data_IF_205661110340
#
_entry.id   IF_205661110340
#
_cell.length_a   1.000
_cell.length_b   1.000
_cell.length_c   1.000
_cell.angle_alpha   90.00
_cell.angle_beta   90.00
_cell.angle_gamma   90.00
#
_symmetry.space_group_name_H-M   'P 1'
#
loop_
_entity.id
_entity.type
_entity.pdbx_description
1 polymer ?
#
# COMPACT_ATOMS: atom_id res chain seq x y z
N UNK A 1 4.38 7.15 4.76
CA UNK A 1 3.58 6.26 4.04
C UNK A 1 2.76 5.07 4.45
N UNK A 2 3.79 4.51 5.29
CA UNK A 2 2.93 2.88 5.56
C UNK A 2 1.89 3.07 6.81
N UNK A 3 2.09 4.11 7.71
CA UNK A 3 1.23 4.71 8.53
C UNK A 3 -0.15 4.96 7.93
N UNK A 4 -0.03 6.08 6.96
CA UNK A 4 -1.03 6.92 6.64
C UNK A 4 -2.10 5.26 5.83
N UNK A 5 -1.62 4.60 5.00
CA UNK A 5 -1.90 3.46 4.59
C UNK A 5 -2.74 2.81 5.63
N UNK A 6 -2.33 2.38 6.23
CA UNK A 6 -1.97 1.35 7.54
C UNK A 6 -3.31 2.07 8.34
N UNK A 7 -3.78 3.60 8.79
CA UNK A 7 -4.68 3.59 9.11
C UNK A 7 -5.98 4.38 8.30
N UNK A 8 -5.81 4.44 7.14
CA UNK A 8 -7.38 4.47 6.44
C UNK A 8 -7.64 2.96 6.37
N UNK A 9 -6.59 2.30 6.13
CA UNK A 9 -7.12 0.90 6.18
C UNK A 9 -8.08 -0.09 7.31
N UNK A 10 -7.36 0.41 8.32
CA UNK A 10 -7.91 0.51 9.55
C UNK A 10 -9.25 1.09 9.89
N UNK A 11 -9.42 2.37 9.42
CA UNK A 11 -10.34 2.84 9.73
C UNK A 11 -11.49 2.29 8.77
N UNK A 12 -11.47 1.75 8.09
CA UNK A 12 -12.40 1.20 6.87
C UNK A 12 -13.03 0.10 7.23
N UNK A 13 -12.31 -1.21 6.80
CA UNK A 13 -11.73 -2.26 7.32
C UNK A 13 -12.09 -2.95 8.82
N UNK A 14 -11.52 -2.14 9.48
CA UNK A 14 -12.02 -2.77 11.01
C UNK A 14 -12.41 -2.23 12.05
N UNK A 15 -13.07 -0.49 11.67
CA UNK A 15 -13.10 0.24 12.52
C UNK A 15 -14.94 0.57 11.95
N UNK A 16 -15.27 0.18 10.68
CA UNK A 16 -16.29 0.17 9.62
C UNK A 16 -17.02 2.04 9.38
N UNK A 17 -15.64 2.99 9.33
CA UNK A 17 -15.71 4.07 9.68
C UNK A 17 -14.97 4.37 7.75
N UNK A 18 -16.33 5.70 7.15
CA UNK A 18 -16.00 5.69 6.01
C UNK A 18 -14.69 6.73 5.27
N UNK A 19 -14.33 6.29 4.67
CA UNK A 19 -12.90 7.12 3.87
C UNK A 19 -13.64 7.79 2.31
N UNK A 20 -14.73 8.02 2.39
CA UNK A 20 -15.18 8.54 0.91
C UNK A 20 -14.88 9.53 0.57
N UNK A 21 -14.51 10.53 1.54
CA UNK A 21 -14.70 12.26 1.34
C UNK A 21 -13.44 12.43 1.88
N UNK A 22 -12.47 13.94 1.48
CA UNK A 22 -11.89 14.41 1.35
C UNK A 22 -12.04 14.90 2.94
N UNK A 23 -13.08 15.64 3.66
CA UNK A 23 -12.41 15.41 4.99
C UNK A 23 -12.23 14.70 5.98
N UNK A 24 -13.31 12.97 5.61
CA UNK A 24 -12.77 11.62 6.13
C UNK A 24 -11.24 11.72 6.23
N UNK A 25 -10.42 11.39 5.08
CA UNK A 25 -9.63 11.08 4.90
C UNK A 25 -8.23 12.16 5.33
N UNK A 26 -8.53 13.51 5.85
CA UNK A 26 -7.96 14.77 6.14
C UNK A 26 -7.70 14.53 7.66
N UNK A 27 -9.16 14.13 8.56
CA UNK A 27 -9.17 13.27 9.86
C UNK A 27 -8.19 12.49 10.10
N UNK A 28 -7.99 11.24 9.44
CA UNK A 28 -6.76 10.40 9.36
C UNK A 28 -5.38 11.08 9.49
N UNK A 29 -5.07 12.10 8.56
CA UNK A 29 -3.85 12.64 8.21
C UNK A 29 -3.70 13.74 9.46
N UNK A 30 -4.77 14.17 9.93
CA UNK A 30 -4.66 14.88 10.90
C UNK A 30 -4.21 14.14 12.20
N UNK A 31 -4.80 13.06 12.75
CA UNK A 31 -4.57 11.63 13.86
C UNK A 31 -3.52 11.11 13.85
N UNK A 32 -2.89 11.15 12.59
CA UNK A 32 -1.14 10.91 12.28
C UNK A 32 -0.54 12.23 11.96
N UNK A 33 -0.28 13.37 12.95
CA UNK A 33 0.26 14.41 12.71
C UNK A 33 0.89 15.23 11.41
N UNK A 34 0.10 14.58 9.98
CA UNK A 34 0.24 14.68 9.06
C UNK A 34 0.11 16.21 8.87
N UNK A 35 1.58 16.99 8.19
CA UNK A 35 1.22 18.60 8.43
C UNK A 35 0.73 19.16 7.07
N UNK A 36 -0.40 19.96 7.00
CA UNK A 36 -0.93 20.70 5.84
C UNK A 36 -1.91 19.51 5.20
N UNK A 37 -2.49 18.61 6.07
CA UNK A 37 -3.75 18.05 5.66
C UNK A 37 -4.88 18.31 4.98
N UNK A 38 -5.02 19.41 5.02
CA UNK A 38 -6.40 20.15 4.11
C UNK A 38 -5.74 20.30 2.68
N UNK A 39 -4.44 20.54 2.55
CA UNK A 39 -3.74 20.78 1.54
C UNK A 39 -3.32 19.50 0.93
N UNK A 40 -2.86 18.59 1.16
CA UNK A 40 -2.80 17.12 0.22
C UNK A 40 -3.47 16.43 -0.02
N UNK A 41 -5.13 17.21 0.65
CA UNK A 41 -6.12 16.02 0.29
C UNK A 41 -6.98 16.74 -0.62
N UNK A 42 -6.76 18.24 -0.94
CA UNK A 42 -7.00 18.96 -1.87
C UNK A 42 -6.25 18.95 -3.51
N UNK A 43 -5.33 18.48 -3.09
CA UNK A 43 -4.02 18.26 -4.51
C UNK A 43 -4.50 16.90 -5.06
N UNK A 44 -5.45 16.41 -4.33
CA UNK A 44 -6.26 14.74 -5.15
C UNK A 44 -6.92 15.48 -6.30
N UNK A 45 -7.35 16.69 -6.49
CA UNK A 45 -8.15 16.96 -7.83
C UNK A 45 -7.60 17.64 -8.44
N UNK A 46 -6.12 17.64 -8.67
CA UNK A 46 -4.86 18.27 -9.59
C UNK A 46 -4.57 17.39 -10.60
N UNK A 47 -4.74 17.66 -11.84
CA UNK A 47 -4.79 16.92 -12.89
C UNK A 47 -3.24 15.95 -13.04
N UNK A 48 -2.16 16.51 -11.93
CA UNK A 48 -1.15 15.90 -12.03
C UNK A 48 -0.87 14.50 -11.12
N UNK A 49 -1.77 14.91 -9.86
CA UNK A 49 -2.03 13.69 -8.92
C UNK A 49 -3.13 12.71 -9.42
N UNK A 50 -3.78 13.17 -10.50
CA UNK A 50 -4.61 12.10 -11.20
C UNK A 50 -3.76 11.28 -12.46
N UNK A 51 -3.10 12.05 -12.82
CA UNK A 51 -2.57 11.41 -14.00
C UNK A 51 -1.78 10.01 -13.02
N UNK A 52 -0.56 10.45 -12.24
CA UNK A 52 0.34 10.07 -11.67
C UNK A 52 -0.55 8.37 -11.06
N UNK A 53 -1.60 8.69 -10.27
CA UNK A 53 -2.64 7.37 -10.03
C UNK A 53 -2.79 6.53 -11.45
N UNK A 54 -3.33 7.57 -12.53
CA UNK A 54 -3.80 6.58 -13.67
C UNK A 54 -2.62 5.62 -14.21
N UNK A 55 -1.61 6.43 -14.07
CA UNK A 55 -0.09 5.69 -14.64
C UNK A 55 0.20 4.55 -14.02
N UNK A 56 0.49 4.59 -12.63
CA UNK A 56 0.93 3.77 -12.12
C UNK A 56 -0.38 2.47 -11.81
N UNK A 57 -1.40 2.55 -12.12
CA UNK A 57 -2.56 1.91 -12.35
C UNK A 57 -2.61 0.89 -13.78
N UNK A 58 -2.45 1.71 -14.81
CA UNK A 58 -2.11 1.69 -16.19
C UNK A 58 -0.77 0.55 -16.40
N UNK A 59 0.08 0.93 -15.68
CA UNK A 59 1.61 -0.56 -15.74
C UNK A 59 1.63 -1.30 -14.84
N UNK A 60 0.68 -1.53 -13.83
CA UNK A 60 -0.18 -2.58 -13.60
C UNK A 60 -0.74 -3.56 -14.13
N UNK A 61 -2.27 -3.01 -14.92
CA UNK A 61 -2.67 -3.88 -15.93
C UNK A 61 -1.84 -3.88 -17.46
N UNK A 62 -0.92 -3.17 -17.60
CA UNK A 62 0.19 -3.45 -18.94
C UNK A 62 0.99 -4.97 -18.53
N UNK A 63 1.55 -5.09 -17.56
CA UNK A 63 1.79 -6.17 -16.62
C UNK A 63 1.02 -6.89 -16.26
N UNK A 64 -0.20 -7.25 -17.04
CA UNK A 64 -1.27 -8.29 -16.77
C UNK A 64 -1.94 -8.44 -15.24
N UNK A 65 -1.94 -7.44 -14.49
CA UNK A 65 -2.60 -7.09 -12.78
C UNK A 65 -4.19 -7.44 -13.39
N UNK A 66 -5.06 -8.32 -13.06
CA UNK A 66 -6.70 -8.63 -12.80
C UNK A 66 -6.81 -8.25 -11.44
N UNK A 67 -6.29 -7.70 -10.58
CA UNK A 67 -6.82 -7.72 -8.96
C UNK A 67 -5.19 -7.41 -8.23
N UNK A 68 -5.81 -7.02 -6.84
CA UNK A 68 -5.29 -6.63 -5.77
C UNK A 68 -5.22 -7.72 -4.44
N UNK A 69 -3.27 -7.88 -4.40
CA UNK A 69 -2.60 -7.48 -4.46
C UNK A 69 -1.94 -8.11 -5.37
N UNK A 70 -1.24 -7.12 -6.30
CA UNK A 70 -0.40 -7.34 -7.09
C UNK A 70 0.67 -7.40 -7.26
N UNK A 71 2.49 -7.81 -7.02
CA UNK A 71 3.39 -7.65 -6.36
C UNK A 71 4.23 -7.72 -7.72
N UNK A 72 5.34 -7.11 -7.79
CA UNK A 72 6.57 -7.07 -8.55
C UNK A 72 7.20 -7.63 -7.83
N UNK A 73 8.27 -8.46 -7.54
CA UNK A 73 9.49 -9.47 -6.96
C UNK A 73 10.66 -8.67 -7.54
N UNK A 74 11.39 -7.75 -7.58
CA UNK A 74 12.59 -7.48 -7.89
C UNK A 74 13.85 -8.19 -7.06
N UNK A 75 14.65 -8.37 -7.51
CA UNK A 75 16.55 -7.94 -7.20
C UNK A 75 16.89 -7.00 -6.62
N UNK A 76 18.13 -6.67 -5.88
CA UNK A 76 18.72 -6.30 -5.45
C UNK A 76 19.20 -4.24 -6.70
N UNK A 77 19.05 -4.91 -7.90
CA UNK A 77 19.26 -4.43 -9.15
C UNK A 77 17.91 -3.43 -9.73
N UNK A 78 16.66 -4.10 -8.99
CA UNK A 78 15.64 -3.68 -9.57
C UNK A 78 14.91 -4.14 -10.78
N UNK A 79 15.33 -5.83 -11.49
CA UNK A 79 15.00 -6.34 -12.45
C UNK A 79 13.94 -6.93 -11.83
N UNK A 80 12.91 -7.38 -12.58
CA UNK A 80 11.57 -8.15 -11.76
C UNK A 80 12.24 -9.69 -12.07
N UNK A 81 11.90 -10.63 -10.82
CA UNK A 81 12.34 -12.18 -10.98
C UNK A 81 10.99 -12.75 -11.17
N UNK A 82 9.65 -12.44 -10.47
CA UNK A 82 8.78 -12.73 -10.72
C UNK A 82 7.41 -11.98 -10.20
N UNK A 83 6.56 -11.88 -10.99
CA UNK A 83 4.88 -11.38 -10.22
C UNK A 83 4.21 -12.16 -9.34
N UNK A 84 3.52 -12.09 -8.44
CA UNK A 84 2.11 -12.85 -7.61
C UNK A 84 1.49 -11.82 -7.51
N UNK A 85 0.05 -12.48 -7.60
CA UNK A 85 -1.11 -12.20 -6.67
C UNK A 85 -1.59 -12.96 -5.40
N UNK A 86 -2.22 -11.82 -5.14
CA UNK A 86 -2.90 -12.36 -3.28
C UNK A 86 -1.77 -12.33 -2.32
N UNK A 87 -2.26 -12.32 -1.57
CA UNK A 87 -1.79 -11.93 0.33
C UNK A 87 -1.38 -13.26 0.48
N UNK A 88 -1.38 -14.43 0.15
CA UNK A 88 -1.84 -16.15 -0.14
C UNK A 88 -0.21 -16.42 -0.50
N UNK A 89 0.62 -15.48 -1.45
CA UNK A 89 1.51 -15.92 -2.31
C UNK A 89 2.78 -14.96 -1.18
N UNK A 90 2.59 -15.04 -0.19
CA UNK A 90 4.13 -14.64 0.61
C UNK A 90 5.14 -15.57 0.72
N UNK A 91 4.36 -16.81 1.02
CA UNK A 91 5.28 -17.87 1.26
C UNK A 91 6.55 -18.12 -0.18
N UNK A 92 5.78 -17.78 -1.54
CA UNK A 92 6.51 -18.10 -2.56
C UNK A 92 7.63 -16.43 -2.51
N UNK A 93 6.86 -15.21 -2.27
CA UNK A 93 7.82 -13.98 -2.63
C UNK A 93 8.80 -14.39 -1.68
N UNK A 94 9.14 -15.27 -0.44
CA UNK A 94 10.40 -15.30 0.66
C UNK A 94 11.23 -15.91 -0.53
N UNK A 95 10.83 -17.18 -1.20
CA UNK A 95 11.52 -17.75 -1.51
C UNK A 95 12.27 -17.59 -3.15
N UNK A 96 11.67 -16.65 -4.04
CA UNK A 96 12.16 -15.45 -5.07
C UNK A 96 12.84 -14.83 -4.30
N UNK A 97 13.09 -14.31 -3.26
CA UNK A 97 13.91 -13.00 -2.81
C UNK A 97 15.11 -14.37 -2.17
N UNK A 98 14.92 -15.24 -1.92
CA UNK A 98 16.25 -16.21 -1.05
C UNK A 98 15.84 -15.38 0.64
N UNK A 99 14.69 -15.71 1.10
CA UNK A 99 14.57 -15.32 2.39
C UNK A 99 13.42 -16.58 2.90
N UNK A 100 13.82 -16.82 4.43
CA UNK A 100 13.55 -17.55 4.95
C UNK A 100 11.70 -17.07 5.48
N UNK A 101 10.47 -18.01 5.00
CA UNK A 101 9.36 -17.39 5.45
C UNK A 101 9.23 -18.27 6.99
N UNK A 102 9.04 -17.03 7.77
CA UNK A 102 8.54 -17.37 9.03
C UNK A 102 7.20 -17.54 9.56
N UNK A 103 6.48 -17.32 8.84
CA UNK A 103 4.77 -16.89 8.94
C UNK A 103 4.48 -16.20 8.88
N UNK A 104 3.21 -15.48 8.87
CA UNK A 104 2.51 -14.29 8.49
C UNK A 104 2.20 -13.45 9.34
N UNK A 105 3.42 -13.43 10.92
CA UNK A 105 3.21 -12.96 12.16
C UNK A 105 4.47 -12.15 11.90
N UNK A 106 5.24 -11.06 11.92
CA UNK A 106 6.33 -10.39 12.96
C UNK A 106 6.15 -11.26 14.22
N UNK A 107 7.38 -11.72 13.98
CA UNK A 107 8.12 -11.94 15.65
C UNK A 107 7.63 -10.81 16.56
N UNK A 108 7.17 -11.07 17.59
CA UNK A 108 7.20 -9.56 18.76
C UNK A 108 8.65 -9.81 19.19
N UNK A 109 8.91 -8.42 19.05
CA UNK A 109 10.18 -7.75 19.82
C UNK A 109 9.90 -8.40 21.43
N UNK A 110 10.70 -9.22 21.90
CA UNK A 110 10.71 -9.04 23.87
C UNK A 110 11.32 -8.03 23.69
N UNK A 111 10.12 -7.82 24.88
CA UNK A 111 10.02 -6.33 25.59
C UNK A 111 11.73 -5.87 25.75
N UNK A 112 12.64 -5.08 25.70
CA UNK A 112 14.11 -4.21 26.10
C UNK A 112 13.10 -3.13 27.06
#
# INVERSE_FOLDING_TARGET
>A
MEDVARALWHRFYAYGKPIFTKSQVAEVLRDLHVKNSEELVMMSDSAEVKNILRENTDEAIGNGCFGAPWMHITDGHGKVLQTVFGSDRLPQVADFLAEPFKGPMREKKQNA
#
